data_IF_818632246899
#
_entry.id   IF_818632246899
#
_cell.length_a   1.000
_cell.length_b   1.000
_cell.length_c   1.000
_cell.angle_alpha   90.00
_cell.angle_beta   90.00
_cell.angle_gamma   90.00
#
_symmetry.space_group_name_H-M   'P 1'
#
loop_
_entity.id
_entity.type
_entity.pdbx_description
1 polymer ?
#
# COMPACT_ATOMS: atom_id res chain seq x y z
N UNK A 1 -62.28 -41.67 -11.27
CA UNK A 1 -60.85 -41.98 -10.71
C UNK A 1 -60.53 -41.20 -10.86
N UNK A 2 -59.61 -40.52 -10.27
CA UNK A 2 -59.41 -38.34 -10.56
C UNK A 2 -57.55 -38.79 -9.88
N UNK A 3 -56.97 -38.55 -11.41
CA UNK A 3 -55.41 -38.46 -11.18
C UNK A 3 -55.00 -37.21 -10.71
N UNK A 4 -55.14 -36.67 -9.72
CA UNK A 4 -53.91 -35.52 -9.20
C UNK A 4 -52.33 -35.89 -9.61
N UNK A 5 -52.25 -34.60 -10.27
CA UNK A 5 -50.74 -34.65 -10.81
C UNK A 5 -50.20 -33.48 -9.58
N UNK A 6 -48.81 -33.80 -8.81
CA UNK A 6 -48.26 -33.29 -7.99
C UNK A 6 -47.18 -32.43 -9.07
N UNK A 7 -47.38 -31.45 -8.55
CA UNK A 7 -46.01 -30.20 -9.49
C UNK A 7 -45.08 -30.54 -8.66
N UNK A 8 -44.09 -30.63 -8.26
CA UNK A 8 -43.10 -30.46 -7.48
C UNK A 8 -41.85 -29.08 -8.02
N UNK A 9 -42.20 -27.97 -7.21
CA UNK A 9 -41.74 -26.87 -8.02
C UNK A 9 -40.05 -26.30 -6.59
N UNK A 10 -39.01 -26.83 -8.06
CA UNK A 10 -37.68 -26.61 -7.00
C UNK A 10 -37.43 -25.54 -7.32
N UNK A 11 -37.91 -25.01 -6.17
CA UNK A 11 -36.81 -23.60 -5.85
C UNK A 11 -34.95 -23.73 -5.81
N UNK A 12 -34.70 -23.11 -6.85
CA UNK A 12 -33.29 -23.46 -6.97
C UNK A 12 -32.70 -22.17 -6.14
N UNK A 13 -32.44 -22.06 -5.05
CA UNK A 13 -30.93 -20.73 -4.36
C UNK A 13 -30.01 -21.06 -4.80
N UNK A 14 -30.11 -19.80 -5.77
CA UNK A 14 -28.37 -19.04 -6.23
C UNK A 14 -27.88 -18.58 -4.60
N UNK A 15 -27.10 -19.31 -4.08
CA UNK A 15 -26.82 -18.63 -3.38
C UNK A 15 -24.92 -18.24 -3.85
N UNK A 16 -25.11 -16.95 -4.06
CA UNK A 16 -23.93 -15.71 -4.63
C UNK A 16 -22.80 -15.85 -3.39
N UNK A 17 -22.08 -16.92 -4.04
CA UNK A 17 -20.82 -16.46 -2.80
C UNK A 17 -20.09 -15.37 -3.21
N UNK A 18 -20.37 -14.24 -2.89
CA UNK A 18 -19.47 -13.10 -3.28
C UNK A 18 -18.10 -13.62 -2.95
N UNK A 19 -17.19 -13.97 -3.47
CA UNK A 19 -15.76 -14.27 -2.95
C UNK A 19 -14.91 -12.46 -2.69
N UNK A 20 -14.76 -12.55 -1.67
CA UNK A 20 -14.24 -11.31 -1.05
C UNK A 20 -12.85 -11.50 -1.55
N UNK A 21 -12.27 -11.06 -2.26
CA UNK A 21 -10.67 -11.40 -2.07
C UNK A 21 -9.65 -10.92 -0.92
N UNK A 22 -10.00 -11.79 0.03
CA UNK A 22 -8.87 -11.64 0.70
C UNK A 22 -7.42 -11.60 0.09
N UNK A 23 -7.17 -10.28 0.05
CA UNK A 23 -5.29 -10.05 0.78
C UNK A 23 -5.09 -10.67 1.57
N UNK A 24 -4.58 -12.18 1.14
CA UNK A 24 -4.02 -12.61 2.27
C UNK A 24 -1.96 -12.71 2.37
N UNK A 25 -1.80 -11.81 3.39
CA UNK A 25 -0.07 -11.82 3.39
C UNK A 25 0.23 -12.97 3.31
N UNK A 26 0.48 -14.14 2.73
CA UNK A 26 0.79 -15.03 2.91
C UNK A 26 2.40 -15.54 3.44
N UNK A 27 2.20 -14.95 4.75
CA UNK A 27 3.41 -14.53 5.27
C UNK A 27 4.90 -13.88 4.54
N UNK A 28 4.41 -13.33 3.45
CA UNK A 28 5.39 -12.72 2.69
C UNK A 28 5.25 -11.70 2.12
N UNK A 29 6.26 -10.69 2.13
CA UNK A 29 6.03 -8.91 2.15
C UNK A 29 5.80 -8.69 0.62
N UNK A 30 5.10 -7.90 -0.30
CA UNK A 30 4.47 -7.81 -1.42
C UNK A 30 5.50 -7.53 -2.24
N UNK A 31 6.11 -8.43 -3.55
CA UNK A 31 6.57 -7.84 -4.78
C UNK A 31 6.58 -6.58 -4.87
N UNK A 32 7.51 -5.85 -5.68
CA UNK A 32 7.77 -4.43 -6.31
C UNK A 32 7.71 -4.59 -7.69
N UNK A 33 7.46 -5.67 -8.16
CA UNK A 33 7.63 -6.07 -9.67
C UNK A 33 6.76 -5.08 -10.70
N UNK A 34 5.74 -4.79 -9.59
CA UNK A 34 4.61 -4.31 -10.41
C UNK A 34 4.15 -2.84 -10.00
N UNK A 35 5.24 -2.04 -9.80
CA UNK A 35 5.59 -0.54 -9.64
C UNK A 35 5.47 -0.02 -10.73
N UNK A 36 4.58 0.90 -11.20
CA UNK A 36 4.77 1.37 -12.25
C UNK A 36 5.87 2.41 -12.02
N UNK A 37 6.97 2.62 -13.30
CA UNK A 37 8.05 3.48 -13.46
C UNK A 37 8.20 4.12 -14.59
N UNK A 38 8.68 5.10 -15.17
CA UNK A 38 9.05 5.75 -16.04
C UNK A 38 10.68 5.66 -16.30
N UNK A 39 10.29 5.02 -17.26
CA UNK A 39 11.71 4.35 -18.06
C UNK A 39 12.53 5.24 -18.37
N UNK A 40 12.28 6.41 -18.52
CA UNK A 40 13.13 7.71 -19.55
C UNK A 40 13.79 7.88 -17.99
N UNK A 41 13.31 7.94 -16.93
CA UNK A 41 14.42 8.29 -15.64
C UNK A 41 15.39 7.73 -15.46
N UNK A 42 16.51 7.92 -15.27
CA UNK A 42 17.81 6.96 -14.44
C UNK A 42 18.80 7.74 -13.49
N UNK A 43 18.33 8.58 -13.28
CA UNK A 43 19.07 9.27 -12.06
C UNK A 43 18.14 9.74 -11.22
N UNK A 44 19.20 9.80 -10.31
CA UNK A 44 18.11 9.59 -8.53
C UNK A 44 18.70 8.45 -7.71
N UNK A 45 17.47 8.69 -6.42
CA UNK A 45 18.01 6.95 -5.78
C UNK A 45 17.37 6.17 -5.92
N UNK A 46 18.25 4.87 -6.12
CA UNK A 46 17.96 3.68 -6.34
C UNK A 46 17.49 2.73 -4.76
N UNK A 47 16.69 2.48 -4.50
CA UNK A 47 16.05 1.69 -3.25
C UNK A 47 15.86 0.12 -3.64
N UNK A 48 15.87 -0.68 -2.83
CA UNK A 48 16.01 -2.40 -2.97
C UNK A 48 14.38 -2.44 -2.45
N UNK A 49 13.67 -3.58 -2.97
CA UNK A 49 12.45 -3.80 -2.71
C UNK A 49 12.46 -4.53 -1.49
N UNK A 50 11.84 -4.25 -0.51
CA UNK A 50 11.62 -4.72 0.77
C UNK A 50 11.92 -6.82 1.03
N UNK A 51 11.39 -7.24 -0.34
CA UNK A 51 11.86 -8.90 -0.34
C UNK A 51 12.43 -9.01 -1.00
N UNK A 52 13.50 -8.44 -1.07
CA UNK A 52 15.38 -8.25 -1.57
C UNK A 52 15.18 -8.86 -3.02
N UNK A 53 14.27 -8.89 -4.16
CA UNK A 53 13.96 -9.47 -5.37
C UNK A 53 14.54 -8.30 -6.38
N UNK A 54 14.32 -7.05 -5.90
CA UNK A 54 13.79 -5.86 -7.00
C UNK A 54 14.82 -4.56 -6.59
N UNK A 55 15.00 -3.63 -7.45
CA UNK A 55 15.37 -2.15 -6.96
C UNK A 55 14.65 -1.08 -7.86
N UNK A 56 13.91 -0.01 -7.24
CA UNK A 56 13.33 0.94 -8.16
C UNK A 56 13.97 1.91 -8.19
N UNK A 57 14.02 2.81 -8.81
CA UNK A 57 15.06 4.08 -8.99
C UNK A 57 13.09 5.08 -8.39
N UNK A 58 13.30 5.65 -6.82
CA UNK A 58 12.24 6.39 -6.41
C UNK A 58 12.32 7.64 -6.64
N UNK A 59 12.32 8.37 -7.78
CA UNK A 59 12.13 8.84 -8.82
C UNK A 59 11.46 8.90 -10.19
N UNK A 60 11.38 7.96 -10.48
CA UNK A 60 10.87 6.66 -11.84
C UNK A 60 9.45 6.43 -11.32
N UNK A 61 8.64 6.25 -10.51
CA UNK A 61 7.52 5.70 -9.67
C UNK A 61 6.40 7.09 -10.61
N UNK A 62 5.36 6.31 -11.18
CA UNK A 62 4.39 6.87 -11.60
C UNK A 62 3.19 7.02 -10.62
N UNK A 63 2.77 7.59 -10.91
CA UNK A 63 1.21 7.71 -9.87
C UNK A 63 -0.02 7.65 -10.80
N UNK A 64 -1.38 7.88 -10.09
CA UNK A 64 -1.91 8.28 -8.95
C UNK A 64 -1.06 7.25 -8.00
N UNK A 65 -0.36 7.76 -6.83
CA UNK A 65 -0.24 6.71 -6.07
C UNK A 65 0.15 7.65 -4.26
N UNK A 66 0.30 6.87 -3.74
CA UNK A 66 0.73 7.35 -2.31
C UNK A 66 2.17 6.74 -1.70
N UNK A 67 3.03 7.65 -1.13
CA UNK A 67 4.49 6.77 -0.85
C UNK A 67 4.37 7.36 0.49
N UNK A 68 4.25 5.99 1.31
CA UNK A 68 4.35 6.01 2.62
C UNK A 68 5.23 5.88 3.38
N UNK A 69 6.27 6.69 4.24
CA UNK A 69 7.51 6.65 4.66
C UNK A 69 7.34 6.36 6.04
N UNK A 70 7.95 5.16 6.42
CA UNK A 70 7.32 4.59 8.33
C UNK A 70 8.80 3.99 8.77
N UNK A 71 8.89 3.25 9.17
CA UNK A 71 9.63 2.11 9.91
C UNK A 71 8.90 1.44 11.35
N UNK A 72 9.60 0.48 11.52
CA UNK A 72 8.48 -0.81 12.35
C UNK A 72 9.20 -0.11 14.02
N UNK A 73 9.76 0.69 14.14
CA UNK A 73 10.36 1.06 15.70
C UNK A 73 9.17 2.27 15.86
N UNK A 74 8.24 2.39 14.52
CA UNK A 74 7.71 4.15 14.82
C UNK A 74 6.30 3.82 15.28
N UNK A 75 5.65 4.21 16.73
CA UNK A 75 4.77 3.99 17.11
C UNK A 75 3.83 4.76 16.37
N UNK A 76 3.58 6.07 15.87
CA UNK A 76 2.76 6.55 14.88
C UNK A 76 2.30 5.93 14.28
N UNK A 77 3.16 5.38 13.12
CA UNK A 77 3.18 4.80 12.32
C UNK A 77 2.14 3.43 11.87
N UNK A 78 1.97 2.85 13.14
CA UNK A 78 1.59 1.79 12.98
C UNK A 78 -0.04 2.28 13.84
N UNK A 79 0.02 3.27 13.94
CA UNK A 79 -1.45 4.00 14.21
C UNK A 79 -2.55 4.09 13.12
N UNK A 80 -1.44 4.62 12.26
CA UNK A 80 -2.39 5.13 10.95
C UNK A 80 -2.43 4.19 9.65
N UNK A 81 -1.84 2.47 9.98
CA UNK A 81 -2.04 1.55 9.13
C UNK A 81 -3.26 0.84 9.32
N UNK A 82 -4.08 0.88 10.08
CA UNK A 82 -5.85 0.71 9.85
C UNK A 82 -5.95 1.65 8.73
N UNK A 83 -6.36 2.33 8.61
CA UNK A 83 -6.42 3.67 7.56
C UNK A 83 -5.97 3.67 5.95
N UNK A 84 -4.59 3.61 6.19
CA UNK A 84 -4.06 3.13 4.97
C UNK A 84 -4.28 1.78 4.19
N UNK A 85 -4.56 0.94 4.89
CA UNK A 85 -4.93 -0.53 4.84
C UNK A 85 -6.57 -0.79 4.34
N UNK A 86 -7.22 0.37 4.89
CA UNK A 86 -8.94 0.46 4.34
C UNK A 86 -8.70 0.80 3.10
N UNK A 87 -7.62 2.54 2.82
CA UNK A 87 -7.70 3.04 1.15
C UNK A 87 -7.09 1.95 0.38
N UNK A 88 -6.22 1.51 0.77
CA UNK A 88 -5.42 0.45 -0.25
C UNK A 88 -6.52 -0.77 -0.69
N UNK A 89 -7.49 -1.46 0.50
CA UNK A 89 -7.91 -2.35 0.18
C UNK A 89 -9.37 -2.11 -0.69
N UNK A 90 -9.70 -0.77 -0.76
CA UNK A 90 -10.45 0.11 -1.53
C UNK A 90 -10.60 -0.14 -3.06
N UNK A 91 -8.72 -0.45 -3.38
CA UNK A 91 -8.91 -0.38 -4.76
C UNK A 91 -8.70 1.01 -5.43
N UNK A 92 -8.96 2.15 -4.16
CA UNK A 92 -9.22 3.63 -4.71
C UNK A 92 -7.72 4.15 -5.32
N UNK A 93 -6.68 3.41 -4.16
CA UNK A 93 -5.55 4.45 -4.19
C UNK A 93 -4.83 2.92 -4.15
N UNK A 94 -3.30 3.58 -5.11
CA UNK A 94 -2.26 2.48 -5.03
C UNK A 94 -1.07 3.10 -3.91
N UNK A 95 -0.71 2.11 -2.91
CA UNK A 95 0.38 2.75 -1.52
C UNK A 95 1.50 1.93 -2.25
N UNK A 96 2.74 2.71 -2.30
CA UNK A 96 3.71 1.94 -2.27
C UNK A 96 4.62 1.99 -0.27
N UNK A 97 5.38 1.89 0.13
CA UNK A 97 6.05 2.02 0.88
C UNK A 97 7.48 2.34 1.22
N UNK A 98 8.55 3.17 2.53
CA UNK A 98 9.50 3.23 1.87
C UNK A 98 9.87 2.82 3.07
N UNK A 99 10.43 2.10 3.82
CA UNK A 99 10.87 1.18 5.51
C UNK A 99 11.86 2.22 5.49
N UNK A 100 12.54 3.05 6.51
CA UNK A 100 13.65 3.42 6.93
C UNK A 100 13.91 3.54 8.49
N UNK A 101 15.48 3.90 8.32
CA UNK A 101 15.94 3.84 9.82
C UNK A 101 15.89 2.42 10.59
N UNK A 102 15.85 1.15 9.66
CA UNK A 102 15.54 -0.30 10.77
C UNK A 102 17.26 -0.59 11.11
N UNK A 103 17.26 -0.77 12.03
CA UNK A 103 18.36 -1.90 13.33
C UNK A 103 18.90 -2.89 11.43
N UNK A 104 18.16 -3.66 10.71
CA UNK A 104 18.35 -4.29 10.16
C UNK A 104 16.96 -4.52 9.27
N UNK A 105 17.48 -4.69 7.31
CA UNK A 105 16.43 -5.39 7.16
C UNK A 105 15.54 -6.43 7.79
N UNK A 106 15.41 -7.43 8.45
CA UNK A 106 14.89 -8.35 8.63
C UNK A 106 13.24 -7.49 9.66
N UNK A 107 14.09 -6.74 10.15
CA UNK A 107 12.94 -6.15 11.51
C UNK A 107 11.73 -5.17 10.61
N UNK A 108 12.11 -5.01 9.53
CA UNK A 108 11.16 -3.76 8.65
C UNK A 108 10.30 -5.26 7.84
N UNK A 109 10.97 -6.34 7.46
CA UNK A 109 10.25 -7.56 6.85
C UNK A 109 9.31 -8.02 7.74
N UNK A 110 9.54 -8.51 8.98
CA UNK A 110 9.02 -9.03 9.95
C UNK A 110 7.42 -8.07 10.07
N UNK A 111 8.01 -6.84 10.55
CA UNK A 111 7.16 -5.90 10.56
C UNK A 111 6.07 -6.31 9.50
N UNK A 112 6.34 -5.42 8.69
CA UNK A 112 5.38 -5.19 7.51
C UNK A 112 4.62 -6.64 7.26
N UNK A 113 5.30 -7.94 7.58
CA UNK A 113 4.08 -9.04 7.49
C UNK A 113 3.36 -9.35 8.31
N UNK A 114 3.99 -8.91 10.08
CA UNK A 114 3.11 -9.11 11.29
C UNK A 114 2.43 -8.18 11.38
N UNK A 115 2.07 -6.93 10.83
CA UNK A 115 1.17 -6.20 10.55
C UNK A 115 -0.05 -5.71 9.22
N UNK A 116 0.29 -6.73 8.15
CA UNK A 116 -0.54 -7.33 7.32
C UNK A 116 -0.44 -6.06 6.36
N UNK A 117 0.83 -5.63 5.63
CA UNK A 117 1.15 -4.67 4.92
C UNK A 117 1.31 -5.58 3.13
N UNK A 118 -0.07 -5.50 2.60
CA UNK A 118 0.29 -5.93 0.94
C UNK A 118 0.20 -5.78 0.17
N UNK A 119 1.05 -3.84 0.46
CA UNK A 119 1.47 -3.19 -0.59
C UNK A 119 3.05 -3.36 -0.79
N UNK A 120 3.74 -2.96 -2.23
CA UNK A 120 4.67 -2.77 -1.89
C UNK A 120 5.63 -2.25 -1.33
N UNK A 121 6.69 -2.37 -0.74
CA UNK A 121 7.94 -1.38 0.17
C UNK A 121 9.56 -1.66 -0.20
N UNK A 122 10.05 -0.76 -0.59
CA UNK A 122 11.17 0.23 -0.28
C UNK A 122 12.39 -0.39 0.96
N UNK A 123 13.26 -0.36 0.83
CA UNK A 123 13.90 -0.26 2.30
C UNK A 123 15.15 1.21 1.73
N UNK A 124 15.13 1.60 2.78
CA UNK A 124 16.21 2.50 3.10
C UNK A 124 16.80 3.28 4.44
N UNK A 125 17.38 1.74 4.46
CA UNK A 125 18.46 1.71 6.06
C UNK A 125 19.47 2.89 6.04
N UNK A 126 19.92 3.42 5.15
CA UNK A 126 20.83 4.29 5.32
C UNK A 126 20.48 5.74 5.77
N UNK A 127 19.18 5.90 5.33
CA UNK A 127 18.22 6.89 5.12
C UNK A 127 18.23 8.00 4.10
N UNK A 128 18.56 7.74 2.65
CA UNK A 128 18.78 8.18 1.37
C UNK A 128 17.48 9.38 1.06
N UNK A 129 16.15 9.13 1.59
CA UNK A 129 15.25 9.90 1.58
C UNK A 129 15.14 10.77 2.33
N UNK A 130 15.92 10.84 3.49
CA UNK A 130 15.51 11.64 4.88
C UNK A 130 15.62 12.97 4.31
N UNK A 131 16.65 13.57 3.52
CA UNK A 131 16.47 15.11 3.05
C UNK A 131 15.25 15.26 2.13
N UNK A 132 14.64 14.50 1.79
CA UNK A 132 13.03 14.56 0.87
C UNK A 132 12.29 14.69 1.84
N UNK A 133 12.13 13.96 2.80
CA UNK A 133 10.98 13.99 3.53
C UNK A 133 10.91 14.45 5.03
N UNK A 134 12.11 15.01 5.18
CA UNK A 134 12.32 15.94 6.75
C UNK A 134 12.57 14.78 7.83
N UNK A 135 12.54 15.03 8.80
CA UNK A 135 12.85 14.75 10.41
C UNK A 135 12.41 13.42 11.10
N UNK A 136 10.88 12.90 10.01
CA UNK A 136 10.62 12.12 11.02
C UNK A 136 9.43 11.15 10.34
N UNK A 137 8.95 10.00 10.97
CA UNK A 137 7.97 9.33 9.72
C UNK A 137 6.84 9.04 11.15
N UNK A 138 5.45 9.37 10.66
CA UNK A 138 5.23 8.69 9.23
C UNK A 138 4.86 10.50 8.33
N UNK A 139 5.45 9.86 6.74
CA UNK A 139 5.52 10.93 6.21
C UNK A 139 4.42 10.86 4.67
N UNK A 140 3.25 11.20 4.21
CA UNK A 140 2.99 10.06 2.94
C UNK A 140 2.93 11.45 2.02
N UNK A 141 3.23 11.10 0.94
CA UNK A 141 3.49 12.16 -0.29
C UNK A 141 2.70 11.29 -1.27
N UNK A 142 1.95 12.35 -1.94
CA UNK A 142 0.88 12.14 -2.90
C UNK A 142 1.55 12.52 -4.27
N UNK A 143 1.34 11.39 -4.84
CA UNK A 143 2.37 11.84 -6.23
C UNK A 143 1.06 11.54 -7.45
N UNK A 144 0.93 12.56 -8.64
CA UNK A 144 -0.29 12.69 -9.78
C UNK A 144 0.11 11.97 -10.78
N UNK A 145 -0.12 11.39 -11.79
CA UNK A 145 -0.56 10.47 -12.70
C UNK A 145 1.53 10.93 -13.29
N UNK A 146 1.43 12.18 -13.22
CA UNK A 146 2.61 12.03 -13.80
C UNK A 146 4.40 11.75 -13.00
N UNK A 147 3.90 11.44 -11.60
CA UNK A 147 4.95 10.96 -10.48
C UNK A 147 5.11 11.96 -9.60
N UNK A 148 5.03 13.35 -10.14
CA UNK A 148 4.90 14.23 -9.27
C UNK A 148 4.65 14.70 -7.85
N UNK A 149 5.17 14.66 -7.17
CA UNK A 149 5.11 15.27 -5.54
C UNK A 149 3.84 16.14 -5.70
N UNK A 150 2.53 16.43 -4.94
CA UNK A 150 1.99 17.54 -5.11
C UNK A 150 1.47 18.07 -3.94
N UNK A 151 1.51 16.77 -3.05
CA UNK A 151 1.62 17.06 -1.40
C UNK A 151 2.19 16.37 -0.73
N UNK A 152 3.03 16.73 1.07
CA UNK A 152 3.16 15.86 1.45
C UNK A 152 2.28 16.15 3.03
N UNK A 153 1.87 14.79 3.58
CA UNK A 153 0.98 14.87 4.52
C UNK A 153 2.65 14.40 5.43
N UNK A 154 2.44 15.37 6.72
CA UNK A 154 3.57 14.91 7.55
C UNK A 154 2.86 14.93 9.45
N UNK A 155 3.25 13.69 9.82
CA UNK A 155 2.18 12.88 10.81
C UNK A 155 1.32 11.91 10.64
N UNK A 156 0.36 11.47 11.26
CA UNK A 156 -0.51 10.06 11.24
C UNK A 156 -1.94 11.24 10.79
N UNK A 157 -2.92 10.37 9.39
CA UNK A 157 -4.06 10.66 9.32
C UNK A 157 -4.89 10.77 10.19
N UNK A 158 -5.72 11.93 10.95
CA UNK A 158 -6.90 11.76 12.13
C UNK A 158 -7.58 11.12 11.96
N UNK A 159 -8.20 10.56 10.35
CA UNK A 159 -9.34 10.10 10.22
C UNK A 159 -9.27 9.15 8.82
N UNK A 160 -10.08 8.47 8.36
CA UNK A 160 -10.07 8.22 7.15
C UNK A 160 -10.68 9.16 5.83
N UNK A 161 -11.66 10.12 6.53
CA UNK A 161 -11.85 10.80 6.16
C UNK A 161 -11.34 12.64 5.46
N UNK A 162 -10.21 11.97 6.47
CA UNK A 162 -8.95 13.06 6.19
C UNK A 162 -8.10 12.31 4.95
N UNK A 163 -7.89 11.41 5.07
CA UNK A 163 -6.86 11.21 4.10
C UNK A 163 -8.08 10.41 2.63
N UNK A 164 -9.55 10.43 2.47
CA UNK A 164 -10.20 10.10 1.33
C UNK A 164 -10.34 11.59 0.85
N UNK A 165 -9.95 12.73 1.40
CA UNK A 165 -10.20 14.35 1.07
C UNK A 165 -8.90 14.71 0.69
N UNK A 166 -7.91 14.13 0.91
CA UNK A 166 -6.80 14.49 0.32
C UNK A 166 -6.23 13.98 -0.34
N UNK A 167 -6.58 12.54 -0.68
CA UNK A 167 -6.41 11.59 -2.02
C UNK A 167 -7.18 12.56 -3.34
N UNK A 168 -8.57 12.59 -3.10
CA UNK A 168 -9.29 13.62 -4.12
C UNK A 168 -9.37 15.05 -4.53
N UNK A 169 -7.97 14.93 -3.60
CA UNK A 169 -7.53 17.01 -3.80
C UNK A 169 -6.43 16.70 -4.85
N UNK A 170 -5.21 15.83 -4.26
CA UNK A 170 -3.95 15.38 -4.76
C UNK A 170 -3.26 14.46 -5.40
N UNK A 171 -4.28 13.47 -5.78
CA UNK A 171 -4.29 12.32 -6.96
C UNK A 171 -4.97 12.87 -8.09
#
# INVERSE_FOLDING_TARGET
>A
MKKTSLVLSLCLLLSGCGAQTQLSNDGKVASCINIETDQSKNIGTKLKCLDGKSSVLLESIKGPTLINIWGSWCAPCRQELPLLRSAYRSGKVKIIGIDVDEPNTQSGKDFAIKAGITWPNLEDPSGKTKSAFGMGVPVTWFLNSDGVVTYKHIGIFSSSAQLETEIKKYL
#
